data_IF_832511271924
#
_entry.id   IF_832511271924
#
_cell.length_a   1.000
_cell.length_b   1.000
_cell.length_c   1.000
_cell.angle_alpha   90.00
_cell.angle_beta   90.00
_cell.angle_gamma   90.00
#
_symmetry.space_group_name_H-M   'P 1'
#
loop_
_entity.id
_entity.type
_entity.pdbx_description
1 polymer ?
#
# COMPACT_ATOMS: atom_id res chain seq x y z
N UNK A 1 -9.47 -3.67 -42.14
CA UNK A 1 -10.03 -3.98 -41.27
C UNK A 1 -9.03 -4.43 -40.27
N UNK A 2 -9.14 -4.09 -38.97
CA UNK A 2 -9.03 -4.14 -37.71
C UNK A 2 -9.44 -5.85 -37.66
N UNK A 3 -8.09 -6.68 -37.72
CA UNK A 3 -8.45 -8.09 -36.82
C UNK A 3 -8.55 -8.28 -35.77
N UNK A 4 -9.81 -9.03 -35.41
CA UNK A 4 -10.55 -9.30 -33.85
C UNK A 4 -9.48 -10.37 -33.60
N UNK A 5 -9.00 -10.40 -32.26
CA UNK A 5 -7.86 -11.15 -31.74
C UNK A 5 -8.98 -11.83 -31.06
N UNK A 6 -9.20 -12.97 -30.88
CA UNK A 6 -10.45 -14.15 -30.65
C UNK A 6 -9.72 -14.75 -29.64
N UNK A 7 -9.88 -14.78 -28.27
CA UNK A 7 -8.94 -15.53 -27.10
C UNK A 7 -10.35 -16.24 -26.29
N UNK A 8 -11.70 -16.34 -27.19
CA UNK A 8 -12.47 -16.58 -25.95
C UNK A 8 -12.52 -18.80 -26.07
N UNK A 9 -11.71 -19.07 -27.14
CA UNK A 9 -12.13 -20.77 -26.41
C UNK A 9 -10.64 -21.40 -26.08
N UNK A 10 -10.47 -21.67 -25.02
CA UNK A 10 -9.35 -22.54 -24.67
C UNK A 10 -8.79 -21.92 -23.58
N UNK A 11 -7.47 -22.50 -23.05
CA UNK A 11 -6.90 -21.51 -21.68
C UNK A 11 -5.85 -20.63 -22.50
N UNK A 12 -6.02 -19.22 -23.54
CA UNK A 12 -5.45 -18.82 -23.65
C UNK A 12 -4.46 -17.85 -23.15
N UNK A 13 -2.93 -18.21 -22.83
CA UNK A 13 -2.14 -17.29 -22.51
C UNK A 13 -1.05 -16.51 -23.41
N UNK A 14 -1.49 -15.07 -23.35
CA UNK A 14 -0.24 -14.22 -24.17
C UNK A 14 0.25 -13.81 -23.20
N UNK A 15 1.95 -14.10 -24.14
CA UNK A 15 3.12 -14.00 -22.77
C UNK A 15 3.61 -12.90 -23.77
N UNK A 16 3.72 -11.49 -22.55
CA UNK A 16 4.05 -10.07 -23.20
C UNK A 16 5.78 -10.41 -21.64
N UNK A 17 6.41 -11.23 -22.08
CA UNK A 17 7.79 -11.38 -21.23
C UNK A 17 8.89 -10.80 -21.82
N UNK A 18 9.60 -9.87 -21.01
CA UNK A 18 11.20 -9.62 -21.76
C UNK A 18 11.66 -9.83 -20.39
N UNK A 19 13.22 -10.48 -20.11
CA UNK A 19 13.65 -10.93 -19.39
C UNK A 19 14.27 -9.15 -18.77
N UNK A 20 14.55 -8.13 -19.32
CA UNK A 20 15.43 -7.00 -18.91
C UNK A 20 14.62 -5.94 -19.40
N UNK A 21 14.75 -4.77 -19.04
CA UNK A 21 14.08 -3.47 -19.67
C UNK A 21 14.88 -3.26 -20.92
N UNK A 22 16.26 -3.50 -21.21
CA UNK A 22 16.82 -3.00 -22.55
C UNK A 22 16.14 -3.97 -23.48
N UNK A 23 15.79 -5.24 -23.35
CA UNK A 23 15.03 -5.84 -23.94
C UNK A 23 13.38 -5.39 -25.07
N UNK A 24 13.19 -4.35 -24.13
CA UNK A 24 12.19 -4.09 -24.60
C UNK A 24 11.90 -3.02 -25.83
N UNK A 25 11.02 -3.52 -27.02
CA UNK A 25 11.00 -2.63 -28.28
C UNK A 25 10.89 -1.39 -28.17
N UNK A 26 10.87 -0.34 -28.88
CA UNK A 26 10.86 0.96 -29.23
C UNK A 26 9.28 1.44 -28.73
N UNK A 27 9.19 2.00 -27.58
CA UNK A 27 7.78 2.20 -27.03
C UNK A 27 7.08 3.50 -28.09
N UNK A 28 7.64 4.39 -28.95
CA UNK A 28 7.04 4.80 -30.09
C UNK A 28 6.55 4.21 -31.07
N UNK A 29 7.41 2.85 -31.46
CA UNK A 29 6.69 1.78 -32.26
C UNK A 29 5.70 1.19 -31.65
N UNK A 30 5.63 0.90 -30.95
CA UNK A 30 4.41 -0.41 -29.70
C UNK A 30 3.38 0.69 -29.20
N UNK A 31 3.59 1.68 -29.02
CA UNK A 31 2.29 2.22 -28.38
C UNK A 31 1.59 1.88 -27.90
N UNK A 32 0.82 1.88 -26.92
CA UNK A 32 -0.24 1.32 -26.61
C UNK A 32 0.24 -0.30 -25.96
N UNK A 33 1.20 -0.75 -26.64
CA UNK A 33 1.57 -1.96 -26.03
C UNK A 33 1.88 -2.38 -24.12
N UNK A 34 1.56 -3.11 -23.60
CA UNK A 34 1.81 -3.81 -22.34
C UNK A 34 3.03 -5.01 -22.13
N UNK A 35 3.90 -4.69 -21.47
CA UNK A 35 5.14 -5.61 -21.30
C UNK A 35 5.60 -6.00 -19.95
N UNK A 36 5.31 -7.55 -19.54
CA UNK A 36 5.87 -7.84 -18.61
C UNK A 36 7.74 -8.35 -18.10
N UNK A 37 8.24 -7.24 -17.01
CA UNK A 37 9.70 -7.43 -17.32
C UNK A 37 10.33 -8.08 -16.03
N UNK A 38 10.83 -9.27 -16.26
CA UNK A 38 11.12 -9.82 -15.44
C UNK A 38 12.02 -9.04 -14.08
N UNK A 39 13.05 -8.97 -14.83
CA UNK A 39 14.62 -8.52 -13.55
C UNK A 39 13.51 -7.13 -13.33
N UNK A 40 12.88 -6.57 -13.04
CA UNK A 40 12.43 -5.68 -12.45
C UNK A 40 10.74 -6.14 -11.19
N UNK A 41 10.47 -7.37 -11.68
CA UNK A 41 8.93 -7.55 -11.58
C UNK A 41 8.05 -6.42 -11.71
N UNK A 42 8.15 -5.65 -12.76
CA UNK A 42 7.41 -4.50 -13.03
C UNK A 42 6.16 -4.77 -14.72
N UNK A 43 5.41 -4.37 -14.73
CA UNK A 43 4.35 -4.39 -15.40
C UNK A 43 4.61 -3.00 -16.25
N UNK A 44 4.64 -2.97 -17.66
CA UNK A 44 5.07 -1.72 -18.54
C UNK A 44 3.79 -1.35 -19.35
N UNK A 45 3.61 -0.07 -19.50
CA UNK A 45 2.97 0.37 -20.45
C UNK A 45 3.29 1.25 -21.69
N UNK A 46 3.11 1.09 -22.91
CA UNK A 46 4.41 1.99 -23.81
C UNK A 46 3.28 2.82 -24.06
N UNK A 47 4.05 4.39 -23.66
CA UNK A 47 3.37 5.76 -23.77
C UNK A 47 4.16 6.87 -24.41
N UNK A 48 3.65 7.94 -25.26
CA UNK A 48 4.79 8.67 -25.79
C UNK A 48 6.08 8.73 -25.39
N UNK A 49 6.19 7.48 -26.20
CA UNK A 49 7.84 6.71 -26.65
C UNK A 49 8.54 6.31 -25.68
N UNK A 50 8.14 6.55 -24.36
CA UNK A 50 8.53 5.55 -23.38
C UNK A 50 7.90 4.63 -22.63
N UNK A 51 8.32 3.57 -21.68
CA UNK A 51 7.99 2.59 -21.57
C UNK A 51 7.62 3.33 -20.06
N UNK A 52 5.93 2.72 -19.59
CA UNK A 52 5.58 4.18 -18.23
C UNK A 52 5.69 2.28 -17.59
N UNK A 53 6.26 2.37 -16.05
CA UNK A 53 5.64 1.44 -15.04
C UNK A 53 4.40 1.50 -14.06
N UNK A 54 3.62 0.58 -14.69
CA UNK A 54 2.69 0.68 -14.08
C UNK A 54 2.33 0.18 -12.41
N UNK A 55 2.94 -0.95 -12.28
CA UNK A 55 3.50 -1.22 -10.68
C UNK A 55 4.53 -1.20 -10.49
N UNK A 56 4.47 -0.47 -9.07
CA UNK A 56 6.11 -0.89 -8.27
C UNK A 56 5.63 -2.00 -6.83
N UNK A 57 6.58 -2.74 -7.16
CA UNK A 57 6.26 -3.74 -5.61
C UNK A 57 6.94 -3.08 -4.74
N UNK A 58 8.00 -2.11 -5.03
CA UNK A 58 8.43 -1.17 -3.64
C UNK A 58 7.85 0.15 -3.03
N UNK A 59 7.05 0.61 -4.20
CA UNK A 59 6.47 1.43 -4.19
C UNK A 59 4.93 1.32 -4.86
N UNK A 60 4.02 0.08 -4.65
CA UNK A 60 2.63 0.00 -4.71
C UNK A 60 1.53 1.35 -4.33
N UNK A 61 0.38 1.81 -4.52
CA UNK A 61 -0.69 2.90 -4.41
C UNK A 61 0.46 3.44 -2.95
N UNK A 62 0.29 4.11 -2.58
CA UNK A 62 0.09 5.27 -1.71
C UNK A 62 -0.97 5.71 -0.94
N UNK A 63 -1.52 4.90 0.27
CA UNK A 63 -2.70 5.45 1.07
C UNK A 63 -2.03 6.59 1.94
N UNK A 64 -2.62 7.91 2.28
CA UNK A 64 -2.09 8.68 3.63
C UNK A 64 -3.13 9.20 4.16
N UNK A 65 -3.55 8.87 5.45
CA UNK A 65 -4.32 9.55 6.47
C UNK A 65 -3.67 10.18 7.55
N UNK A 66 -4.25 11.43 7.86
CA UNK A 66 -3.78 12.00 8.89
C UNK A 66 -4.86 11.79 10.16
N UNK A 67 -4.06 11.37 11.17
CA UNK A 67 -4.66 11.54 12.73
C UNK A 67 -4.67 12.46 13.30
N UNK A 68 -6.23 12.84 14.17
CA UNK A 68 -6.36 13.27 15.11
C UNK A 68 -7.02 12.55 16.18
N UNK A 69 -7.73 13.24 17.44
CA UNK A 69 -7.50 12.93 18.19
C UNK A 69 -8.63 13.41 19.11
N UNK A 70 -9.55 12.02 19.91
CA UNK A 70 -10.65 13.09 20.47
C UNK A 70 -10.17 12.97 22.38
N UNK A 71 -9.19 13.80 22.33
CA UNK A 71 -8.98 13.53 23.84
C UNK A 71 -7.96 12.61 23.73
N UNK A 72 -7.85 11.73 24.99
CA UNK A 72 -7.22 10.42 25.33
C UNK A 72 -7.49 8.97 24.81
N UNK A 73 -9.21 9.36 24.93
CA UNK A 73 -9.80 8.05 24.65
C UNK A 73 -9.71 7.60 23.22
N UNK A 74 -9.65 8.40 22.26
CA UNK A 74 -9.67 7.68 20.77
C UNK A 74 -8.95 8.77 19.80
N UNK A 75 -8.42 7.63 18.88
CA UNK A 75 -8.20 8.48 17.40
C UNK A 75 -9.58 8.68 16.53
N UNK A 76 -9.47 9.77 15.75
CA UNK A 76 -10.00 10.55 14.57
C UNK A 76 -9.15 10.20 13.34
N UNK A 77 -9.59 10.16 11.99
CA UNK A 77 -8.75 10.00 10.89
C UNK A 77 -9.40 11.11 9.48
N UNK A 78 -8.72 11.51 8.84
CA UNK A 78 -8.97 12.12 7.56
C UNK A 78 -8.00 11.59 6.21
N UNK A 79 -8.74 11.15 5.00
CA UNK A 79 -7.73 10.56 3.92
C UNK A 79 -9.05 9.46 3.37
N UNK A 80 -8.35 9.09 2.41
CA UNK A 80 -9.00 8.07 1.17
C UNK A 80 -9.80 7.41 1.87
N UNK A 81 -11.11 7.30 1.86
CA UNK A 81 -11.79 5.89 2.25
C UNK A 81 -11.88 5.77 3.94
N UNK A 82 -11.25 7.01 4.75
CA UNK A 82 -11.32 7.19 6.09
C UNK A 82 -12.64 7.03 6.62
N UNK A 83 -13.12 6.27 7.73
CA UNK A 83 -14.28 6.37 8.20
C UNK A 83 -14.60 7.41 9.54
N UNK A 84 -15.67 8.22 9.30
CA UNK A 84 -15.97 9.36 10.65
C UNK A 84 -16.24 8.44 11.94
N UNK A 85 -15.81 9.11 12.85
CA UNK A 85 -16.07 8.61 14.58
C UNK A 85 -14.54 8.31 14.62
N UNK A 86 -14.77 7.96 16.38
CA UNK A 86 -13.82 6.94 17.18
C UNK A 86 -13.22 5.95 17.00
N UNK A 87 -12.20 6.02 16.81
CA UNK A 87 -11.45 4.36 16.18
C UNK A 87 -11.66 3.64 15.35
N UNK A 88 -12.02 4.10 14.20
CA UNK A 88 -12.00 3.41 12.92
C UNK A 88 -11.83 2.60 12.64
N UNK A 89 -12.17 1.36 12.04
CA UNK A 89 -11.36 0.32 11.66
C UNK A 89 -10.84 0.25 10.42
N UNK A 90 -9.87 -0.06 9.69
CA UNK A 90 -9.04 -0.11 8.28
C UNK A 90 -9.28 -1.34 7.63
N UNK A 91 -9.54 -1.39 6.24
CA UNK A 91 -9.61 -2.56 5.38
C UNK A 91 -7.87 -1.88 4.51
N UNK A 92 -6.99 -2.87 5.01
CA UNK A 92 -5.95 -2.58 4.47
C UNK A 92 -5.51 -3.60 3.13
N UNK A 93 -5.09 -3.38 1.53
CA UNK A 93 -4.42 -3.94 0.99
C UNK A 93 -3.54 -4.40 0.40
N UNK A 94 -3.24 -5.65 0.07
CA UNK A 94 -1.93 -6.02 -0.01
C UNK A 94 -0.86 -5.31 -1.41
N UNK A 95 0.46 -5.41 -0.91
CA UNK A 95 0.82 -4.69 -2.05
C UNK A 95 0.90 -3.04 -2.19
N UNK A 96 -0.18 -2.60 -1.58
CA UNK A 96 -0.15 -0.72 -0.24
C UNK A 96 0.58 -0.38 0.41
N UNK A 97 1.39 0.49 -0.04
CA UNK A 97 1.73 1.86 1.24
C UNK A 97 0.82 2.23 2.09
N UNK A 98 0.64 2.51 3.10
CA UNK A 98 -0.34 3.54 4.41
C UNK A 98 1.01 4.01 4.89
N UNK A 99 0.64 5.24 4.73
CA UNK A 99 1.55 6.46 5.46
C UNK A 99 0.06 7.24 7.03
N UNK A 100 0.79 6.92 7.62
CA UNK A 100 -0.58 7.26 8.73
C UNK A 100 0.62 9.12 9.68
N UNK A 101 -0.05 10.04 9.15
CA UNK A 101 0.63 11.05 9.17
C UNK A 101 -0.23 11.44 11.24
N UNK A 102 0.90 11.59 11.63
CA UNK A 102 0.20 11.56 13.17
C UNK A 102 1.11 12.79 13.67
N UNK A 103 1.39 13.85 13.24
CA UNK A 103 2.56 14.71 13.11
C UNK A 103 1.73 15.88 14.73
N UNK A 104 0.76 16.10 14.31
CA UNK A 104 -0.03 16.95 15.36
C UNK A 104 0.07 16.58 16.56
N UNK A 105 0.33 15.03 17.01
CA UNK A 105 -0.18 14.58 18.38
C UNK A 105 1.29 13.81 18.47
N UNK A 106 2.73 14.30 18.20
CA UNK A 106 3.76 13.86 18.60
C UNK A 106 4.48 13.97 19.82
N UNK A 107 4.38 12.67 20.79
CA UNK A 107 4.76 12.82 22.01
C UNK A 107 3.92 12.77 23.11
N UNK A 108 2.47 13.20 22.78
CA UNK A 108 1.39 13.02 23.60
C UNK A 108 0.61 11.45 23.25
N UNK A 109 0.81 11.42 22.06
CA UNK A 109 -0.29 10.06 21.49
C UNK A 109 0.48 9.13 20.38
N UNK A 110 1.49 8.37 20.26
CA UNK A 110 2.47 7.68 20.33
C UNK A 110 1.49 6.63 19.41
N UNK A 111 1.10 6.59 17.49
CA UNK A 111 0.34 5.60 16.87
C UNK A 111 1.65 4.75 16.52
N UNK A 112 1.03 3.55 16.94
CA UNK A 112 1.94 2.04 16.56
C UNK A 112 0.74 1.08 16.11
N UNK A 113 1.30 0.51 15.31
CA UNK A 113 0.66 -0.63 14.64
C UNK A 113 1.27 -2.13 15.13
N UNK A 114 0.70 -2.46 15.96
CA UNK A 114 0.94 -3.77 16.76
C UNK A 114 -0.21 -5.20 16.24
N UNK A 115 0.61 -6.44 17.01
CA UNK A 115 -0.19 -7.49 16.70
C UNK A 115 -1.35 -7.56 17.44
N UNK A 116 -1.94 -7.03 18.29
CA UNK A 116 -3.41 -7.09 18.99
C UNK A 116 -2.84 -5.65 20.01
N UNK A 117 -4.54 -5.28 20.33
CA UNK A 117 -4.56 -4.44 21.59
C UNK A 117 -3.46 -4.96 22.70
N UNK A 118 -2.33 -3.76 23.11
CA UNK A 118 -1.19 -4.11 24.16
C UNK A 118 -0.41 -5.02 23.90
N UNK A 119 -0.28 -5.69 22.80
CA UNK A 119 0.82 -6.57 21.47
C UNK A 119 1.90 -6.27 21.54
N UNK A 120 2.55 -7.03 21.14
CA UNK A 120 4.22 -6.41 20.69
C UNK A 120 4.12 -5.25 19.35
N UNK A 121 4.78 -4.77 19.02
CA UNK A 121 4.57 -3.55 18.03
C UNK A 121 4.91 -4.68 16.64
N UNK A 122 4.39 -4.43 15.60
CA UNK A 122 4.09 -5.70 14.40
C UNK A 122 5.43 -4.66 13.85
N UNK A 123 6.32 -5.44 13.12
CA UNK A 123 7.21 -5.17 12.58
C UNK A 123 7.70 -5.49 11.06
N UNK A 124 6.68 -6.72 10.54
CA UNK A 124 6.92 -7.23 8.83
C UNK A 124 6.22 -6.04 7.97
N UNK A 125 6.78 -5.98 7.02
CA UNK A 125 6.39 -4.17 6.15
C UNK A 125 6.40 -3.06 7.32
N UNK A 126 6.55 -2.92 8.24
CA UNK A 126 6.23 -1.66 8.51
C UNK A 126 7.66 -1.29 8.69
N UNK A 127 7.98 -0.22 8.09
CA UNK A 127 9.06 0.31 8.34
C UNK A 127 9.57 1.81 9.26
N UNK A 128 8.64 1.98 9.14
CA UNK A 128 8.29 3.39 10.10
C UNK A 128 6.96 3.20 10.97
N UNK A 129 7.48 2.88 12.42
CA UNK A 129 6.22 2.60 13.65
C UNK A 129 6.28 3.47 14.71
N UNK A 130 5.68 4.60 14.45
CA UNK A 130 6.02 5.93 14.80
C UNK A 130 7.38 6.04 14.55
N UNK A 131 7.60 7.11 14.71
CA UNK A 131 8.55 8.03 13.96
C UNK A 131 8.18 9.37 15.59
N UNK A 132 9.52 9.30 16.29
CA UNK A 132 8.98 10.21 17.72
C UNK A 132 9.80 12.03 17.45
N UNK A 133 9.90 11.90 16.10
CA UNK A 133 10.39 13.40 15.73
C UNK A 133 9.39 13.78 15.00
N UNK A 134 8.77 13.10 14.01
CA UNK A 134 7.97 13.34 12.75
C UNK A 134 6.41 13.03 12.98
N UNK A 135 6.45 12.05 13.86
CA UNK A 135 4.85 11.55 14.00
C UNK A 135 4.45 10.40 12.97
N UNK A 136 5.20 10.28 12.22
CA UNK A 136 4.99 8.89 10.78
C UNK A 136 4.91 7.24 11.40
N UNK A 137 3.82 7.08 11.39
CA UNK A 137 4.05 5.22 10.87
C UNK A 137 3.70 4.89 9.40
N UNK A 138 4.58 4.02 8.87
CA UNK A 138 4.38 3.54 7.35
C UNK A 138 4.46 1.91 7.41
N UNK A 139 3.35 1.75 6.87
CA UNK A 139 3.44 0.80 6.64
C UNK A 139 3.24 0.13 5.10
N UNK A 140 4.08 -0.52 4.39
CA UNK A 140 4.47 -1.24 2.97
C UNK A 140 3.54 -2.80 3.11
N UNK A 141 2.70 -3.01 3.00
CA UNK A 141 1.79 -4.20 3.34
C UNK A 141 2.34 -5.88 2.15
N UNK A 142 2.89 -6.48 2.47
CA UNK A 142 3.56 -7.73 2.14
C UNK A 142 2.20 -8.40 1.13
N UNK A 143 2.69 -8.96 -0.27
CA UNK A 143 1.75 -9.44 -0.71
C UNK A 143 1.45 -10.97 -0.29
N UNK A 144 2.54 -11.35 0.62
CA UNK A 144 2.05 -12.38 1.41
C UNK A 144 2.17 -12.17 2.87
N UNK A 145 1.07 -11.07 3.46
CA UNK A 145 1.38 -11.01 4.88
C UNK A 145 1.30 -12.52 5.60
N UNK A 146 2.22 -12.26 6.95
CA UNK A 146 2.15 -13.43 7.79
C UNK A 146 0.54 -13.63 8.45
N UNK A 147 0.26 -12.10 8.83
CA UNK A 147 -1.11 -11.49 9.78
C UNK A 147 -1.59 -11.14 8.72
N UNK A 148 -3.46 -11.44 9.34
CA UNK A 148 -4.37 -10.30 8.28
C UNK A 148 -5.46 -9.43 8.74
N UNK A 149 -4.80 -9.84 10.26
CA UNK A 149 -5.49 -8.97 11.71
C UNK A 149 -4.79 -8.49 12.23
N UNK A 150 -4.54 -7.10 12.33
CA UNK A 150 -3.41 -6.33 13.49
C UNK A 150 -4.68 -4.83 13.69
N UNK A 151 -3.83 -4.18 15.11
CA UNK A 151 -4.41 -3.11 15.66
C UNK A 151 -3.40 -1.77 15.08
N UNK A 152 -3.94 -0.48 15.34
CA UNK A 152 -3.43 0.50 15.46
C UNK A 152 -3.66 0.86 16.85
N UNK A 153 -2.56 1.05 17.74
CA UNK A 153 -2.80 1.49 19.26
C UNK A 153 -1.50 2.63 19.27
N UNK A 154 -2.39 3.34 20.40
CA UNK A 154 -1.46 4.72 21.55
C UNK A 154 -0.40 3.87 22.13
N UNK A 155 0.33 3.95 22.48
CA UNK A 155 1.55 3.70 22.85
C UNK A 155 1.41 4.20 24.47
N UNK A 156 0.57 5.34 25.44
CA UNK A 156 0.11 5.70 26.02
C UNK A 156 -1.11 5.65 26.71
N UNK A 157 -2.23 5.68 25.68
CA UNK A 157 -3.59 5.45 25.80
C UNK A 157 -4.16 4.04 25.75
N UNK A 158 -4.21 2.83 26.49
CA UNK A 158 -5.08 1.72 25.77
C UNK A 158 -6.29 1.35 25.22
N UNK A 159 -7.03 2.94 25.72
CA UNK A 159 -8.42 2.89 24.77
C UNK A 159 -8.35 3.28 23.28
N UNK A 160 -7.45 4.20 22.96
CA UNK A 160 -7.00 4.80 21.42
C UNK A 160 -6.35 3.10 20.66
N UNK A 161 -7.30 2.55 20.10
CA UNK A 161 -7.03 1.53 19.36
C UNK A 161 -7.98 1.18 18.22
N UNK A 162 -7.79 0.39 16.88
CA UNK A 162 -8.86 0.47 16.21
C UNK A 162 -7.93 -0.75 15.58
N UNK A 163 -9.08 -1.38 14.43
CA UNK A 163 -8.70 -2.67 13.71
C UNK A 163 -7.93 -2.37 12.11
N UNK A 164 -7.43 -2.83 12.06
CA UNK A 164 -6.27 -3.02 10.23
C UNK A 164 -6.43 -3.84 10.13
N UNK A 165 -7.39 -4.87 9.53
CA UNK A 165 -8.26 -6.02 8.16
C UNK A 165 -7.01 -5.69 7.47
N UNK A 166 -6.13 -6.89 6.89
CA UNK A 166 -5.46 -6.97 5.24
C UNK A 166 -6.58 -7.68 4.32
N UNK A 167 -6.62 -7.45 3.49
CA UNK A 167 -6.84 -7.89 2.22
C UNK A 167 -6.07 -7.79 1.14
#
# INVERSE_FOLDING_TARGET
SAGLFDVSSGANKIVFYYANLSDLPSASTYHGAVAHVHATGGLYFAHGGVWIRLNDETTGPVTKYTAGVNGSSAYTFTGPGATSGDNPNFTFYKGHTYLIDNTANVGSHPLKIRTSSGGSDFTTGVTENYNSTTGLTQFIVPHEPSDTSLVYQCSNHSSMVGNITIV
#
